data_IF_778638589788
#
_entry.id   IF_778638589788
#
_cell.length_a   1.000
_cell.length_b   1.000
_cell.length_c   1.000
_cell.angle_alpha   90.00
_cell.angle_beta   90.00
_cell.angle_gamma   90.00
#
_symmetry.space_group_name_H-M   'P 1'
#
loop_
_entity.id
_entity.type
_entity.pdbx_description
1 polymer ?
#
# COMPACT_ATOMS: atom_id res chain seq x y z
N UNK A 1 -25.29 -36.62 29.22
CA UNK A 1 -24.62 -35.16 28.97
C UNK A 1 -23.36 -34.91 28.46
N UNK A 2 -22.64 -36.35 28.07
CA UNK A 2 -21.08 -35.63 28.08
C UNK A 2 -20.98 -36.40 26.68
N UNK A 3 -21.59 -36.86 25.77
CA UNK A 3 -21.14 -37.37 24.66
C UNK A 3 -21.46 -36.54 23.63
N UNK A 4 -21.62 -34.97 23.64
CA UNK A 4 -21.66 -34.23 22.79
C UNK A 4 -20.56 -32.93 23.24
N UNK A 5 -19.80 -33.53 24.30
CA UNK A 5 -18.81 -32.68 24.28
C UNK A 5 -17.40 -33.49 23.68
N UNK A 6 -17.04 -34.50 24.12
CA UNK A 6 -16.36 -35.29 23.68
C UNK A 6 -16.09 -35.46 21.98
N UNK A 7 -17.49 -35.52 21.19
CA UNK A 7 -17.84 -35.26 20.18
C UNK A 7 -16.93 -33.97 19.20
N UNK A 8 -17.59 -32.64 20.32
CA UNK A 8 -16.67 -31.20 19.76
C UNK A 8 -15.64 -31.24 20.04
N UNK A 9 -14.86 -31.97 20.85
CA UNK A 9 -13.15 -32.03 21.29
C UNK A 9 -12.74 -32.59 20.02
N UNK A 10 -13.19 -33.89 19.65
CA UNK A 10 -12.47 -34.49 18.44
C UNK A 10 -12.35 -34.09 17.18
N UNK A 11 -13.80 -33.28 16.88
CA UNK A 11 -13.71 -32.54 15.60
C UNK A 11 -12.67 -31.62 15.47
N UNK A 12 -13.05 -30.86 16.55
CA UNK A 12 -11.85 -29.30 17.08
C UNK A 12 -10.23 -30.46 16.94
N UNK A 13 -9.68 -31.27 17.21
CA UNK A 13 -8.85 -31.78 17.10
C UNK A 13 -8.60 -32.08 15.70
N UNK A 14 -9.33 -32.64 14.93
CA UNK A 14 -9.29 -32.91 13.54
C UNK A 14 -9.21 -31.74 12.74
N UNK A 15 -9.97 -30.80 12.97
CA UNK A 15 -9.58 -29.22 11.96
C UNK A 15 -8.11 -28.84 12.33
N UNK A 16 -7.88 -29.05 13.03
CA UNK A 16 -6.64 -28.36 13.83
C UNK A 16 -5.24 -29.62 13.02
N UNK A 17 -5.36 -30.57 12.92
CA UNK A 17 -4.26 -31.53 12.23
C UNK A 17 -4.49 -31.23 10.72
N UNK A 18 -5.84 -30.94 10.50
CA UNK A 18 -5.92 -30.38 8.69
C UNK A 18 -5.37 -28.98 8.31
N UNK A 19 -5.52 -28.17 8.91
CA UNK A 19 -4.67 -26.72 9.18
C UNK A 19 -2.92 -27.05 9.81
N UNK A 20 -2.74 -28.04 10.48
CA UNK A 20 -1.47 -28.12 10.40
C UNK A 20 -0.57 -28.99 9.18
N UNK A 21 -1.35 -29.55 8.60
CA UNK A 21 -1.22 -30.49 7.69
C UNK A 21 -1.32 -29.21 6.27
N UNK A 22 -2.19 -28.82 6.04
CA UNK A 22 -2.30 -27.84 4.45
C UNK A 22 -1.07 -26.64 5.15
N UNK A 23 -0.98 -26.60 6.17
CA UNK A 23 0.59 -25.10 6.72
C UNK A 23 2.02 -26.40 5.92
N UNK A 24 1.62 -27.88 6.37
CA UNK A 24 2.80 -28.31 6.28
C UNK A 24 3.07 -28.50 4.27
N UNK A 25 2.07 -28.38 3.84
CA UNK A 25 1.92 -28.59 2.43
C UNK A 25 2.20 -27.53 1.35
N UNK A 26 1.56 -26.03 2.15
CA UNK A 26 2.20 -25.05 1.53
C UNK A 26 3.61 -24.71 1.81
N UNK A 27 4.60 -24.88 2.85
CA UNK A 27 5.73 -24.50 2.93
C UNK A 27 6.47 -25.60 2.37
N UNK A 28 6.20 -26.72 1.89
CA UNK A 28 6.92 -27.46 1.22
C UNK A 28 7.60 -26.95 -0.57
N UNK A 29 8.77 -26.66 -0.49
CA UNK A 29 8.91 -25.85 -1.82
C UNK A 29 9.02 -26.84 -3.46
N UNK A 30 8.98 -28.39 -2.55
CA UNK A 30 8.44 -29.12 -4.02
C UNK A 30 7.45 -29.19 -4.02
N UNK A 31 5.94 -28.38 -3.86
CA UNK A 31 4.93 -28.84 -4.60
C UNK A 31 4.85 -27.05 -4.45
N UNK A 32 5.12 -26.11 -3.75
CA UNK A 32 5.18 -24.38 -4.22
C UNK A 32 5.78 -24.55 -5.55
N UNK A 33 6.11 -25.18 -6.14
CA UNK A 33 6.67 -24.63 -7.43
C UNK A 33 6.30 -25.95 -8.85
N UNK A 34 5.35 -26.53 -8.57
CA UNK A 34 4.26 -26.54 -10.04
C UNK A 34 2.59 -26.23 -9.40
N UNK A 35 2.67 -25.26 -10.98
CA UNK A 35 1.75 -24.47 -10.94
C UNK A 35 0.48 -25.38 -11.18
N UNK A 36 -0.21 -26.28 -11.77
CA UNK A 36 -1.72 -27.13 -11.65
C UNK A 36 -1.43 -27.59 -9.91
N UNK A 37 -0.61 -28.22 -9.38
CA UNK A 37 -0.95 -28.69 -8.07
C UNK A 37 -1.17 -27.37 -7.17
N UNK A 38 -0.62 -26.46 -7.58
CA UNK A 38 -1.05 -24.75 -6.48
C UNK A 38 -2.55 -24.19 -7.04
N UNK A 39 -3.18 -24.83 -8.18
CA UNK A 39 -4.06 -24.52 -8.81
C UNK A 39 -5.53 -25.65 -8.41
N UNK A 40 -5.23 -26.50 -7.79
CA UNK A 40 -5.92 -27.43 -7.23
C UNK A 40 -6.28 -27.51 -5.88
N UNK A 41 -5.27 -27.18 -5.23
CA UNK A 41 -4.71 -27.11 -3.73
C UNK A 41 -5.81 -25.89 -3.33
N UNK A 42 -5.68 -24.40 -3.82
CA UNK A 42 -6.82 -23.58 -3.71
C UNK A 42 -7.98 -23.73 -3.79
N UNK A 43 -8.19 -24.83 -4.96
CA UNK A 43 -9.65 -24.87 -5.19
C UNK A 43 -10.02 -25.63 -4.27
N UNK A 44 -9.58 -26.86 -3.45
CA UNK A 44 -9.84 -27.55 -2.41
C UNK A 44 -9.85 -26.66 -0.92
N UNK A 45 -9.00 -25.79 -0.95
CA UNK A 45 -8.90 -24.80 0.07
C UNK A 45 -10.39 -24.28 0.26
N UNK A 46 -10.42 -23.73 -1.09
CA UNK A 46 -11.85 -22.71 -1.03
C UNK A 46 -12.39 -23.63 -0.64
N UNK A 47 -13.48 -25.03 -1.21
CA UNK A 47 -14.28 -25.73 -1.12
C UNK A 47 -14.29 -26.09 0.37
N UNK A 48 -12.91 -26.76 0.93
CA UNK A 48 -13.10 -26.83 2.44
C UNK A 48 -13.67 -25.61 3.12
N UNK A 49 -13.55 -23.99 2.64
CA UNK A 49 -13.87 -23.60 3.38
C UNK A 49 -15.46 -22.78 3.09
N UNK A 50 -15.42 -23.44 1.69
CA UNK A 50 -17.43 -22.86 1.64
C UNK A 50 -18.24 -23.92 2.51
N UNK A 51 -17.34 -25.34 2.76
CA UNK A 51 -18.27 -26.14 3.36
C UNK A 51 -18.10 -26.06 5.27
N UNK A 52 -17.60 -24.55 5.62
CA UNK A 52 -17.33 -24.10 7.05
C UNK A 52 -16.20 -25.12 7.85
N UNK A 53 -15.45 -26.38 7.20
CA UNK A 53 -14.51 -27.51 7.65
C UNK A 53 -13.51 -26.57 8.53
N UNK A 54 -12.96 -24.98 7.94
CA UNK A 54 -11.63 -24.86 8.75
C UNK A 54 -12.39 -22.98 8.86
N UNK A 55 -11.77 -22.53 10.11
CA UNK A 55 -12.52 -21.18 10.13
C UNK A 55 -11.44 -20.41 9.58
N UNK A 56 -11.47 -19.36 9.07
CA UNK A 56 -10.87 -18.31 8.28
C UNK A 56 -10.10 -17.82 9.89
N UNK A 57 -8.89 -18.28 9.85
CA UNK A 57 -7.93 -17.77 10.78
C UNK A 57 -7.58 -16.48 9.83
N UNK A 58 -8.31 -15.43 10.08
CA UNK A 58 -7.57 -14.51 9.81
C UNK A 58 -6.29 -14.17 10.41
N UNK A 59 -4.92 -14.54 10.02
CA UNK A 59 -3.67 -14.08 10.42
C UNK A 59 -3.78 -12.25 10.84
N UNK A 60 -4.75 -12.69 11.97
CA UNK A 60 -4.23 -11.01 12.71
C UNK A 60 -3.15 -10.90 12.76
N UNK A 61 -2.67 -10.09 11.76
CA UNK A 61 -0.91 -9.35 12.23
C UNK A 61 -1.55 -8.32 13.30
N UNK A 62 -1.18 -7.82 14.32
CA UNK A 62 -1.47 -6.79 15.18
C UNK A 62 -1.05 -5.56 14.57
N UNK A 63 -2.40 -4.71 14.58
CA UNK A 63 -2.04 -3.69 13.75
C UNK A 63 -0.93 -2.71 14.31
N UNK A 64 0.25 -2.82 13.01
CA UNK A 64 1.49 -2.20 13.73
C UNK A 64 1.32 -0.34 13.66
N UNK A 65 0.00 -0.17 13.39
CA UNK A 65 0.11 1.66 13.31
C UNK A 65 -1.45 1.38 13.65
N UNK A 66 -1.98 2.72 13.78
CA UNK A 66 -3.24 3.17 14.43
C UNK A 66 -4.28 2.82 13.23
N UNK A 67 -3.62 1.89 11.97
CA UNK A 67 -5.00 1.59 11.07
C UNK A 67 -4.37 0.49 10.71
N UNK A 68 -5.11 -0.47 9.87
CA UNK A 68 -5.23 -1.86 9.31
C UNK A 68 -4.15 -1.64 7.84
N UNK A 69 -3.06 -2.37 7.77
CA UNK A 69 -2.18 -2.30 6.56
C UNK A 69 -2.69 -3.45 5.69
N UNK A 70 -2.64 -3.10 5.20
CA UNK A 70 -2.40 -4.57 4.15
C UNK A 70 -1.13 -4.77 3.36
N UNK A 71 -0.34 -5.35 4.34
CA UNK A 71 0.91 -5.81 3.86
C UNK A 71 1.06 -5.89 2.24
N UNK A 72 0.65 -6.96 2.16
CA UNK A 72 0.40 -7.55 0.45
C UNK A 72 0.47 -6.59 -0.82
N UNK A 73 -0.75 -5.23 -0.63
CA UNK A 73 -0.95 -4.50 -1.67
C UNK A 73 -0.19 -3.17 -1.20
N UNK A 74 0.50 -2.93 -0.53
CA UNK A 74 1.52 -1.86 0.28
C UNK A 74 3.18 -2.40 -0.51
N UNK A 75 2.91 -3.89 -0.70
CA UNK A 75 4.68 -4.27 -0.89
C UNK A 75 4.31 -4.11 -2.74
N UNK A 76 3.18 -4.37 -3.21
CA UNK A 76 2.82 -4.71 -4.49
C UNK A 76 3.14 -3.12 -4.95
N UNK A 77 2.52 -2.18 -4.31
CA UNK A 77 2.67 -0.73 -4.48
C UNK A 77 4.48 -0.38 -4.37
N UNK A 78 4.98 -0.04 -3.42
CA UNK A 78 6.03 -0.03 -3.50
C UNK A 78 7.08 -1.02 -4.31
N UNK A 79 7.10 -1.83 -4.32
CA UNK A 79 7.75 -2.62 -5.64
C UNK A 79 7.65 -1.86 -6.90
N UNK A 80 6.23 -1.37 -7.36
CA UNK A 80 5.70 -0.46 -8.39
C UNK A 80 6.69 0.94 -8.46
N UNK A 81 6.56 1.31 -7.26
CA UNK A 81 7.40 2.83 -7.45
C UNK A 81 9.01 2.83 -7.72
N UNK A 82 9.23 1.62 -6.83
CA UNK A 82 10.59 1.36 -6.93
C UNK A 82 11.32 0.88 -8.26
N UNK A 83 10.81 0.54 -9.51
CA UNK A 83 11.29 0.39 -10.19
C UNK A 83 12.27 1.00 -11.20
N UNK A 84 12.15 2.19 -11.01
CA UNK A 84 12.62 2.81 -11.69
C UNK A 84 13.88 3.84 -11.30
N UNK A 85 13.92 3.39 -9.86
CA UNK A 85 14.99 3.58 -8.66
C UNK A 85 15.95 4.19 -9.77
N UNK A 86 16.89 5.10 -9.44
CA UNK A 86 18.42 4.87 -9.80
C UNK A 86 19.30 4.29 -9.00
N UNK A 87 19.15 3.73 -7.79
CA UNK A 87 20.64 3.19 -6.83
C UNK A 87 19.28 1.98 -6.84
N UNK A 88 19.31 1.17 -7.54
CA UNK A 88 18.62 -0.71 -7.51
C UNK A 88 19.63 -1.12 -6.46
N UNK A 89 19.15 -1.52 -5.61
CA UNK A 89 19.62 -3.08 -5.08
C UNK A 89 20.19 -3.92 -5.61
N UNK A 90 21.32 -4.51 -5.58
CA UNK A 90 21.47 -5.63 -5.99
C UNK A 90 20.65 -6.87 -6.39
N UNK A 91 20.41 -7.32 -4.90
CA UNK A 91 19.38 -8.40 -4.90
C UNK A 91 17.95 -7.92 -5.32
N UNK A 92 17.26 -6.53 -5.32
CA UNK A 92 15.99 -6.12 -6.09
C UNK A 92 15.11 -5.85 -4.80
N UNK A 93 15.81 -5.82 -3.65
CA UNK A 93 15.06 -6.18 -2.00
C UNK A 93 14.83 -7.41 -2.14
N UNK A 94 14.83 -8.82 -2.74
CA UNK A 94 14.29 -9.65 -2.88
C UNK A 94 13.63 -10.51 -1.07
N UNK A 95 14.76 -10.36 -0.67
CA UNK A 95 14.59 -10.77 0.66
C UNK A 95 13.48 -10.36 2.06
N UNK A 96 13.52 -8.47 1.56
CA UNK A 96 12.58 -7.50 2.34
C UNK A 96 10.60 -7.88 1.55
N UNK A 97 11.08 -8.18 0.21
CA UNK A 97 9.47 -8.35 -0.17
C UNK A 97 9.12 -9.90 -0.09
N UNK A 98 9.85 -10.95 -0.10
CA UNK A 98 9.71 -12.40 0.28
C UNK A 98 9.33 -12.08 2.30
N UNK A 99 10.32 -12.20 3.10
CA UNK A 99 10.03 -11.88 4.30
C UNK A 99 9.21 -10.90 5.14
N UNK A 100 7.84 -11.27 4.82
CA UNK A 100 6.66 -10.57 5.76
C UNK A 100 6.79 -10.75 7.25
N UNK A 101 7.30 -11.86 7.66
CA UNK A 101 7.45 -11.72 9.44
C UNK A 101 8.38 -11.35 10.14
N UNK A 102 9.77 -11.00 9.10
CA UNK A 102 10.91 -10.05 9.41
C UNK A 102 10.53 -8.91 9.20
N UNK A 103 9.80 -8.18 8.39
CA UNK A 103 9.08 -6.95 7.86
C UNK A 103 8.56 -6.45 9.43
N UNK A 104 7.48 -7.44 9.81
CA UNK A 104 6.29 -7.07 10.89
C UNK A 104 7.59 -6.86 11.87
N UNK A 105 8.66 -7.70 12.63
CA UNK A 105 9.15 -7.85 13.52
C UNK A 105 9.90 -6.52 13.32
N UNK A 106 10.87 -6.39 12.56
CA UNK A 106 11.70 -4.71 12.54
C UNK A 106 10.71 -3.48 13.19
N UNK A 107 10.03 -3.44 12.06
CA UNK A 107 8.64 -2.28 12.19
C UNK A 107 8.41 -2.22 13.56
N UNK A 108 7.66 -3.71 14.38
CA UNK A 108 7.58 -3.53 15.58
C UNK A 108 8.44 -3.29 16.45
N UNK A 109 9.98 -3.49 16.55
CA UNK A 109 11.04 -3.26 16.88
C UNK A 109 11.52 -1.12 17.03
N UNK A 110 10.94 -0.90 15.91
CA UNK A 110 11.53 0.17 15.77
C UNK A 110 10.11 1.19 16.24
N UNK A 111 9.24 0.80 16.49
CA UNK A 111 8.37 1.37 16.86
C UNK A 111 8.24 1.25 18.90
N UNK A 112 8.69 0.26 19.24
CA UNK A 112 8.74 0.32 20.52
C UNK A 112 9.68 1.05 21.19
N UNK A 113 10.54 1.18 20.12
CA UNK A 113 11.74 1.79 20.57
C UNK A 113 12.14 3.37 21.27
N UNK A 114 10.61 3.67 20.43
CA UNK A 114 10.48 5.42 20.51
C UNK A 114 8.91 5.12 21.34
N UNK A 115 8.44 4.68 22.46
CA UNK A 115 7.21 4.28 23.04
C UNK A 115 5.92 4.66 21.60
N UNK A 116 6.17 3.87 20.55
CA UNK A 116 4.91 3.63 19.64
C UNK A 116 5.25 4.59 18.68
N UNK A 117 5.76 5.64 18.50
CA UNK A 117 5.82 6.20 17.32
C UNK A 117 7.12 6.15 15.97
N UNK A 118 6.97 5.74 14.91
CA UNK A 118 8.01 5.94 13.77
C UNK A 118 8.67 7.04 13.77
N UNK A 119 9.89 6.79 13.98
CA UNK A 119 11.35 7.45 13.63
C UNK A 119 12.15 7.56 11.97
N UNK A 120 11.34 8.49 11.76
CA UNK A 120 12.07 7.93 10.12
C UNK A 120 13.75 8.42 10.01
N UNK A 121 14.31 8.22 9.11
CA UNK A 121 15.77 8.14 9.11
C UNK A 121 16.08 9.51 8.00
N UNK A 122 17.22 10.19 8.51
CA UNK A 122 17.30 10.93 7.79
C UNK A 122 18.07 10.72 5.83
N UNK A 123 17.31 11.21 5.31
CA UNK A 123 17.16 11.48 3.80
C UNK A 123 18.59 11.53 2.97
N UNK A 124 19.08 10.87 2.37
CA UNK A 124 20.45 10.88 1.29
C UNK A 124 20.04 11.72 0.45
N UNK A 125 20.88 12.82 -0.04
CA UNK A 125 20.77 13.34 -0.88
C UNK A 125 21.56 13.14 -2.36
N UNK A 126 21.22 12.73 -3.20
CA UNK A 126 22.28 12.65 -4.57
C UNK A 126 21.79 13.04 -5.92
N UNK A 127 22.95 13.04 -6.54
CA UNK A 127 23.03 13.88 -7.71
C UNK A 127 23.10 12.94 -8.96
N UNK A 128 21.56 13.05 -9.58
CA UNK A 128 21.65 12.05 -11.38
C UNK A 128 21.75 12.85 -12.03
N UNK A 129 22.73 12.24 -13.24
CA UNK A 129 23.01 12.81 -14.41
C UNK A 129 21.35 12.68 -15.30
N UNK A 130 21.36 13.84 -15.32
CA UNK A 130 19.68 13.89 -17.08
C UNK A 130 20.52 13.75 -18.22
N UNK A 131 19.58 13.51 -19.38
CA UNK A 131 20.25 13.25 -20.39
C UNK A 131 20.08 15.03 -20.90
N UNK A 132 21.37 15.41 -21.38
CA UNK A 132 21.94 16.51 -21.90
C UNK A 132 22.63 17.19 -20.98
N UNK A 133 23.73 16.74 -20.00
CA UNK A 133 25.00 16.61 -19.13
C UNK A 133 24.29 17.92 -17.70
N UNK A 134 22.90 18.00 -17.61
CA UNK A 134 21.90 18.43 -16.60
C UNK A 134 22.27 18.00 -15.27
N UNK A 135 22.19 18.17 -14.06
CA UNK A 135 21.68 17.73 -12.75
C UNK A 135 20.39 17.19 -12.22
N UNK A 136 20.09 16.23 -11.71
CA UNK A 136 19.22 16.48 -10.73
C UNK A 136 19.45 16.04 -9.37
N UNK A 137 18.68 16.53 -8.33
CA UNK A 137 19.22 15.55 -7.36
C UNK A 137 17.70 14.84 -6.95
N UNK A 138 18.30 14.07 -6.03
CA UNK A 138 17.17 12.91 -5.66
C UNK A 138 17.20 12.53 -3.85
N UNK A 139 16.04 12.67 -3.69
CA UNK A 139 16.19 11.90 -2.35
C UNK A 139 15.60 10.45 -1.97
N UNK A 140 16.67 9.33 -1.32
CA UNK A 140 16.79 8.57 -1.28
C UNK A 140 16.44 8.59 0.10
N UNK A 141 15.85 7.24 0.49
CA UNK A 141 15.10 6.93 1.73
C UNK A 141 15.29 5.96 2.26
N UNK A 142 15.44 5.13 3.01
CA UNK A 142 15.38 3.38 3.35
C UNK A 142 14.30 2.97 3.11
N UNK A 143 14.35 1.51 2.88
CA UNK A 143 13.05 0.54 2.95
C UNK A 143 11.68 0.70 3.43
N UNK A 144 12.03 0.91 5.01
CA UNK A 144 11.15 0.73 5.92
C UNK A 144 10.46 2.36 6.33
N UNK A 145 11.29 3.31 5.58
CA UNK A 145 10.44 4.43 5.51
C UNK A 145 9.59 4.46 4.46
N UNK A 146 9.88 4.08 3.36
CA UNK A 146 9.07 4.16 2.47
C UNK A 146 7.69 3.36 2.23
N UNK A 147 8.17 1.93 2.98
CA UNK A 147 7.20 0.91 3.31
C UNK A 147 6.36 1.89 4.41
N UNK A 148 6.36 2.68 5.48
CA UNK A 148 5.64 3.44 6.52
C UNK A 148 4.99 4.68 5.67
N UNK A 149 5.81 5.17 4.65
CA UNK A 149 5.03 6.34 3.72
C UNK A 149 4.01 5.58 2.51
N UNK A 150 4.45 4.42 2.06
CA UNK A 150 3.12 3.93 1.14
C UNK A 150 2.06 3.43 1.85
N UNK A 151 2.53 2.65 2.90
CA UNK A 151 1.38 2.12 4.03
C UNK A 151 0.10 3.49 4.46
N UNK A 152 0.68 4.47 4.81
CA UNK A 152 -0.03 5.41 5.10
C UNK A 152 -0.92 6.11 3.32
N UNK A 153 0.02 6.39 2.58
CA UNK A 153 -0.61 6.98 1.25
C UNK A 153 -1.62 5.69 1.01
N UNK A 154 -1.57 4.72 1.28
CA UNK A 154 -2.35 3.41 0.32
C UNK A 154 -4.02 3.36 1.18
N UNK A 155 -3.84 4.09 2.43
CA UNK A 155 -4.82 4.09 3.70
C UNK A 155 -5.71 5.24 3.49
N UNK A 156 -5.03 6.53 3.12
CA UNK A 156 -5.87 7.91 2.68
C UNK A 156 -6.18 8.13 1.58
N UNK A 157 -5.33 7.47 0.12
CA UNK A 157 -5.90 8.18 -0.55
C UNK A 157 -7.56 7.62 -1.49
N UNK A 158 -8.34 6.71 -0.78
CA UNK A 158 -9.63 6.05 -0.87
C UNK A 158 -10.50 7.25 -0.03
N UNK A 159 -10.16 7.92 0.76
CA UNK A 159 -10.75 9.15 1.60
C UNK A 159 -10.90 10.35 1.25
N UNK A 160 -9.36 10.83 0.32
CA UNK A 160 -9.07 12.07 0.65
C UNK A 160 -9.16 12.22 -0.95
N UNK A 161 -8.54 11.54 -2.38
CA UNK A 161 -8.63 11.80 -3.54
C UNK A 161 -9.90 12.22 -4.28
N UNK A 162 -10.83 11.34 -3.49
CA UNK A 162 -12.30 11.65 -4.06
C UNK A 162 -12.94 12.82 -3.89
N UNK A 163 -12.52 13.80 -2.82
CA UNK A 163 -12.68 15.35 -2.85
C UNK A 163 -11.68 16.56 -3.34
N UNK A 164 -10.48 15.96 -4.00
CA UNK A 164 -10.01 16.28 -4.99
C UNK A 164 -10.46 17.08 -6.39
N UNK A 165 -10.56 18.27 -6.91
CA UNK A 165 -11.31 19.01 -8.10
C UNK A 165 -10.75 17.92 -9.11
N UNK A 166 -12.00 17.43 -10.27
CA UNK A 166 -11.90 16.95 -11.30
C UNK A 166 -10.84 17.35 -12.48
N UNK A 167 -9.96 18.95 -11.84
CA UNK A 167 -9.53 19.38 -12.62
C UNK A 167 -7.76 18.93 -12.42
N UNK A 168 -7.49 18.27 -10.96
CA UNK A 168 -6.27 17.39 -10.54
C UNK A 168 -6.25 16.73 -11.73
N UNK A 169 -5.36 15.95 -11.80
CA UNK A 169 -4.65 15.16 -12.66
C UNK A 169 -3.40 14.27 -12.54
N UNK A 170 -2.61 15.13 -11.78
CA UNK A 170 -1.28 14.10 -11.29
C UNK A 170 -1.89 13.32 -10.42
N UNK A 171 -1.42 12.28 -10.57
CA UNK A 171 -0.95 10.88 -9.09
C UNK A 171 -2.40 10.75 -8.80
N UNK A 172 -3.29 10.64 -9.32
CA UNK A 172 -4.70 9.90 -8.92
C UNK A 172 -4.99 8.44 -8.48
N UNK A 173 -5.87 8.48 -7.49
CA UNK A 173 -5.88 7.36 -7.22
C UNK A 173 -7.17 6.32 -7.89
N UNK A 174 -6.72 4.84 -8.00
CA UNK A 174 -7.51 4.39 -8.81
C UNK A 174 -8.03 3.21 -8.58
N UNK A 175 -9.71 3.87 -8.22
CA UNK A 175 -10.65 3.02 -7.35
C UNK A 175 -11.15 1.74 -7.70
N UNK A 176 -10.48 1.92 -9.26
CA UNK A 176 -11.41 0.18 -10.31
C UNK A 176 -9.97 0.08 -11.07
N UNK A 177 -9.02 -0.75 -9.98
CA UNK A 177 -7.63 -1.09 -10.39
C UNK A 177 -8.11 -2.49 -10.87
N UNK A 178 -7.34 -2.79 -11.52
CA UNK A 178 -7.46 -4.68 -12.02
C UNK A 178 -6.24 -5.37 -10.90
N UNK A 179 -5.67 -4.61 -10.30
CA UNK A 179 -3.82 -5.21 -9.65
C UNK A 179 -3.94 -4.53 -9.01
N UNK A 180 -3.09 -4.81 -7.58
CA UNK A 180 -2.90 -3.69 -6.46
C UNK A 180 -1.66 -2.81 -7.11
N UNK A 181 -0.78 -3.20 -8.09
CA UNK A 181 0.29 -2.54 -8.24
C UNK A 181 0.04 -1.38 -8.68
N UNK A 182 -1.04 -1.12 -9.72
CA UNK A 182 -1.56 -0.20 -10.37
C UNK A 182 -2.74 0.82 -8.99
N UNK A 183 -1.65 1.52 -8.17
CA UNK A 183 -2.23 2.49 -7.24
C UNK A 183 -3.14 3.71 -7.81
N UNK A 184 -2.13 4.66 -8.76
CA UNK A 184 -2.60 5.57 -9.90
C UNK A 184 -3.42 5.14 -11.11
N UNK A 185 -4.34 6.19 -11.34
CA UNK A 185 -5.03 6.13 -12.80
C UNK A 185 -3.38 6.02 -13.87
N UNK A 186 -3.98 5.76 -14.86
CA UNK A 186 -3.30 5.79 -16.55
C UNK A 186 -2.85 7.28 -16.46
N UNK A 187 -1.39 7.78 -16.29
CA UNK A 187 -0.90 8.71 -17.00
C UNK A 187 -1.06 9.10 -18.26
N UNK A 188 -1.22 8.58 -19.43
CA UNK A 188 -1.77 8.27 -20.78
C UNK A 188 -2.70 9.27 -20.84
N UNK A 189 -3.74 8.42 -19.99
CA UNK A 189 -5.14 8.93 -20.16
C UNK A 189 -5.77 10.05 -19.30
N UNK A 190 -4.72 10.33 -18.50
CA UNK A 190 -5.01 11.63 -17.56
C UNK A 190 -4.41 12.73 -18.36
N UNK A 191 -3.13 12.89 -19.18
CA UNK A 191 -2.72 13.74 -19.95
C UNK A 191 -3.69 14.08 -21.48
N UNK A 192 -4.37 13.09 -21.80
CA UNK A 192 -5.28 13.07 -22.87
C UNK A 192 -6.67 13.70 -22.16
N UNK A 193 -7.07 13.68 -21.13
CA UNK A 193 -8.06 14.12 -20.32
C UNK A 193 -7.47 15.66 -20.48
N UNK A 194 -6.39 16.32 -19.81
CA UNK A 194 -5.35 17.60 -19.74
C UNK A 194 -5.97 17.89 -20.71
N UNK A 195 -5.28 17.21 -22.34
CA UNK A 195 -4.94 18.70 -23.29
C UNK A 195 -6.61 18.32 -23.62
N UNK A 196 -7.81 17.81 -23.66
CA UNK A 196 -9.31 17.70 -23.95
C UNK A 196 -9.68 18.82 -23.17
N UNK A 197 -9.50 18.91 -21.99
CA UNK A 197 -10.20 20.34 -21.57
C UNK A 197 -9.79 21.41 -21.59
N UNK A 198 -8.32 21.47 -22.03
CA UNK A 198 -7.90 22.24 -22.31
C UNK A 198 -8.01 23.20 -23.29
N UNK A 199 -8.55 22.30 -24.42
CA UNK A 199 -8.58 23.06 -25.94
C UNK A 199 -10.25 23.16 -25.97
N UNK A 200 -10.92 22.94 -24.97
CA UNK A 200 -12.23 22.96 -25.23
C UNK A 200 -12.76 23.86 -24.30
N UNK A 201 -11.85 24.10 -22.83
CA UNK A 201 -12.36 25.74 -22.22
C UNK A 201 -11.62 27.14 -22.87
N UNK A 202 -10.40 26.85 -23.91
CA UNK A 202 -10.27 27.88 -24.93
C UNK A 202 -11.27 28.52 -25.83
N UNK A 203 -12.02 29.45 -25.51
CA UNK A 203 -12.85 30.04 -26.80
C UNK A 203 -12.49 31.23 -27.47
N UNK A 204 -12.49 31.72 -28.68
CA UNK A 204 -12.17 32.75 -29.38
C UNK A 204 -12.04 33.97 -28.57
N UNK A 205 -10.28 34.33 -28.90
CA UNK A 205 -9.56 35.76 -28.35
C UNK A 205 -9.64 35.31 -27.11
N UNK A 206 -9.11 34.12 -26.12
CA UNK A 206 -8.61 33.96 -24.90
C UNK A 206 -7.57 33.81 -25.06
N UNK A 207 -6.78 34.02 -24.03
CA UNK A 207 -5.38 33.53 -23.66
C UNK A 207 -5.10 32.91 -22.53
N UNK A 208 -4.45 31.96 -22.81
CA UNK A 208 -3.80 30.75 -21.77
C UNK A 208 -2.88 31.27 -20.78
N UNK A 209 -2.91 31.50 -19.47
CA UNK A 209 -1.78 31.87 -18.53
C UNK A 209 -0.83 30.59 -18.39
N UNK A 210 0.25 30.52 -18.59
CA UNK A 210 1.11 29.09 -18.10
C UNK A 210 1.96 29.66 -16.70
N UNK A 211 1.71 29.02 -15.83
CA UNK A 211 2.58 29.29 -14.59
C UNK A 211 4.00 27.84 -14.30
N UNK A 212 4.60 27.94 -13.82
CA UNK A 212 5.43 27.25 -13.94
C UNK A 212 5.79 27.40 -11.77
N UNK A 213 5.81 26.26 -11.26
CA UNK A 213 5.96 26.13 -9.84
C UNK A 213 7.09 25.48 -9.68
N UNK A 214 8.54 26.07 -9.42
CA UNK A 214 9.28 25.14 -8.64
C UNK A 214 9.78 25.26 -7.41
N UNK A 215 10.24 24.06 -7.00
CA UNK A 215 10.71 23.81 -5.95
C UNK A 215 9.60 23.63 -4.74
N UNK A 216 8.37 23.01 -5.50
CA UNK A 216 7.24 22.89 -4.67
C UNK A 216 7.87 22.14 -3.07
N UNK A 217 8.68 20.74 -3.20
CA UNK A 217 8.98 20.67 -1.74
C UNK A 217 9.46 20.72 -1.13
N UNK A 218 10.30 21.87 -1.24
CA UNK A 218 11.40 23.21 -0.31
C UNK A 218 10.86 24.23 0.49
N UNK A 219 9.36 24.76 -0.96
CA UNK A 219 8.79 25.54 -0.28
C UNK A 219 7.65 25.25 0.81
N UNK A 220 7.07 24.44 0.68
CA UNK A 220 5.39 23.54 1.30
C UNK A 220 5.94 23.70 2.77
N UNK A 221 4.93 24.39 3.42
CA UNK A 221 5.28 24.24 4.56
C UNK A 221 4.47 23.41 5.31
N UNK A 222 4.29 22.31 6.33
CA UNK A 222 3.75 21.71 6.65
C UNK A 222 2.69 21.69 7.59
N UNK A 223 2.63 23.20 8.03
CA UNK A 223 1.80 23.88 8.73
C UNK A 223 0.07 23.68 7.34
N UNK A 224 0.46 24.22 6.51
CA UNK A 224 -0.07 24.72 5.18
C UNK A 224 -0.56 22.82 4.78
N UNK A 225 0.15 22.04 5.12
CA UNK A 225 -0.10 20.74 4.61
C UNK A 225 -1.60 20.37 5.82
N UNK A 226 -0.93 20.45 7.06
CA UNK A 226 -2.56 19.83 7.77
C UNK A 226 -3.15 20.58 8.26
N UNK A 227 -3.79 22.25 7.68
CA UNK A 227 -4.42 22.74 7.64
C UNK A 227 -5.09 21.96 6.21
N UNK A 228 -4.53 22.08 5.48
CA UNK A 228 -5.38 21.43 4.17
C UNK A 228 -5.96 19.86 4.57
N UNK A 229 -5.50 19.29 5.35
CA UNK A 229 -5.87 18.25 5.51
C UNK A 229 -6.92 17.99 6.53
N UNK A 230 -6.92 19.04 7.71
CA UNK A 230 -7.94 19.39 8.71
C UNK A 230 -9.18 20.07 7.78
N UNK A 231 -9.16 20.59 6.83
CA UNK A 231 -10.37 21.47 6.15
C UNK A 231 -11.09 20.31 5.31
N UNK A 232 -10.47 19.33 4.85
CA UNK A 232 -10.98 18.19 3.96
C UNK A 232 -11.37 17.50 4.82
N UNK A 233 -10.88 16.48 5.96
CA UNK A 233 -11.43 16.14 6.60
C UNK A 233 -12.69 15.77 7.27
N UNK A 234 -13.37 17.11 7.37
CA UNK A 234 -14.49 17.51 7.62
C UNK A 234 -15.76 16.98 6.44
N UNK A 235 -15.00 16.98 5.00
CA UNK A 235 -16.16 16.57 3.89
C UNK A 235 -15.62 14.69 3.68
N UNK A 236 -14.84 14.56 4.21
CA UNK A 236 -14.32 13.00 3.75
C UNK A 236 -15.59 11.83 4.54
N UNK A 237 -16.38 11.46 3.91
CA UNK A 237 -16.98 10.21 4.44
C UNK A 237 -17.05 8.96 5.07
N UNK A 238 -16.81 9.38 6.36
CA UNK A 238 -16.25 8.44 7.23
C UNK A 238 -16.93 8.99 8.98
N UNK A 239 -17.02 7.70 9.63
CA UNK A 239 -17.73 7.72 11.16
C UNK A 239 -17.16 8.75 12.01
N UNK A 240 -17.59 9.42 13.00
CA UNK A 240 -16.45 10.38 13.82
C UNK A 240 -15.68 9.58 14.34
N UNK A 241 -15.48 8.66 15.00
CA UNK A 241 -14.42 7.70 15.43
C UNK A 241 -13.46 7.67 14.49
N UNK A 242 -13.60 7.35 13.13
CA UNK A 242 -12.86 7.10 12.20
C UNK A 242 -12.11 8.68 11.79
N UNK A 243 -12.71 9.64 11.82
CA UNK A 243 -12.08 11.12 10.93
C UNK A 243 -11.52 10.91 12.45
N UNK A 244 -11.76 10.95 13.91
CA UNK A 244 -10.56 11.32 14.99
C UNK A 244 -9.35 10.15 14.62
N UNK A 245 -9.55 8.63 13.68
CA UNK A 245 -8.15 8.10 13.96
C UNK A 245 -7.53 8.50 12.59
N UNK A 246 -7.69 9.02 11.79
CA UNK A 246 -7.32 9.62 10.25
C UNK A 246 -6.52 11.09 10.55
N UNK A 247 -6.97 11.75 11.36
CA UNK A 247 -6.50 13.10 12.09
C UNK A 247 -4.90 12.40 12.81
N UNK A 248 -5.14 11.50 13.57
CA UNK A 248 -3.30 11.59 14.20
C UNK A 248 -2.33 11.07 13.74
#
# INVERSE_FOLDING_TARGET
MDDNAALVEDAQSAIMKIESLLTSITNNDAISTNKAVRGKLRELVAECRAQKITKETKTENPDLLAFTINTEAVLQHLNQDMRDDWFVDAIQHRDLFHNKPALYETLRTLLSTDNGRYLGCERKIYDIPKKGLGIRYSLETDFYDRFIYQAICSYLMPYFDPLLSHRVLGHRYNKNRTSEKYIFKNRIDLWKTFEGVTKTALKNNQSLLVTDLLNYFENISIASIKNAFENLLQKVDATGPEKSLRRR
#
